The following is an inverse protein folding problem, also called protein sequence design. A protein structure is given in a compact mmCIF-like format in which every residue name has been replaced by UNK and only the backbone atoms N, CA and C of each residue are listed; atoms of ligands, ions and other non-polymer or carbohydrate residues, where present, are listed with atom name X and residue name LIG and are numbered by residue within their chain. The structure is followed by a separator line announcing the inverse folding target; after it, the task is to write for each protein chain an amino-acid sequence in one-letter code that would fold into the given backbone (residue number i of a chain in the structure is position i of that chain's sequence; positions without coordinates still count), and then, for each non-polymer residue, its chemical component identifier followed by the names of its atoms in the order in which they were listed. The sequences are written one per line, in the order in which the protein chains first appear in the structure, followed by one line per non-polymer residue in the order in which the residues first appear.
data_IF_689279881132
#
_entry.id   IF_689279881132
#
_cell.length_a   1.000
_cell.length_b   1.000
_cell.length_c   1.000
_cell.angle_alpha   90.00
_cell.angle_beta   90.00
_cell.angle_gamma   90.00
#
_symmetry.space_group_name_H-M   'P 1'
#
loop_
_entity.id
_entity.type
_entity.pdbx_description
1 polymer ?
#
# COMPACT_ATOMS: atom_id res chain seq x y z
N UNK A 1 -29.94 -0.95 -44.20
CA UNK A 1 -29.92 -0.73 -43.33
C UNK A 1 -28.63 0.04 -42.65
N UNK A 2 -28.43 1.00 -42.56
CA UNK A 2 -26.91 1.51 -42.20
C UNK A 2 -26.40 1.76 -40.69
N UNK A 3 -25.12 0.87 -40.59
CA UNK A 3 -25.10 1.00 -39.59
C UNK A 3 -24.08 1.65 -39.24
N UNK A 4 -25.01 2.84 -38.27
CA UNK A 4 -23.60 3.66 -37.40
C UNK A 4 -22.85 3.68 -36.15
N UNK A 5 -21.17 3.70 -35.83
CA UNK A 5 -20.67 2.94 -34.80
C UNK A 5 -21.23 4.23 -33.55
N UNK A 6 -21.41 3.87 -32.68
CA UNK A 6 -21.64 4.72 -31.84
C UNK A 6 -19.91 5.33 -31.61
N UNK A 7 -19.95 6.62 -31.73
CA UNK A 7 -18.99 7.62 -31.05
C UNK A 7 -18.67 7.71 -30.01
N UNK A 8 -17.92 6.57 -29.26
CA UNK A 8 -16.98 6.47 -28.12
C UNK A 8 -16.33 8.08 -27.66
N UNK A 9 -16.54 9.41 -26.80
CA UNK A 9 -15.69 9.75 -26.59
C UNK A 9 -14.63 9.85 -25.95
N UNK A 10 -13.68 10.54 -26.48
CA UNK A 10 -12.25 10.06 -25.82
C UNK A 10 -12.28 9.85 -23.92
N UNK A 11 -11.63 8.96 -23.44
CA UNK A 11 -11.54 8.94 -21.99
C UNK A 11 -10.67 10.32 -21.50
N UNK A 12 -10.71 11.56 -21.21
CA UNK A 12 -10.55 12.26 -20.76
C UNK A 12 -9.20 12.12 -19.71
N UNK A 13 -9.22 11.05 -18.76
CA UNK A 13 -8.02 10.54 -18.28
C UNK A 13 -8.34 9.37 -17.68
N UNK A 14 -7.10 8.84 -17.61
CA UNK A 14 -7.55 7.22 -17.04
C UNK A 14 -6.46 6.36 -18.22
N UNK A 15 -5.90 5.30 -18.65
CA UNK A 15 -4.92 4.05 -19.08
C UNK A 15 -6.33 3.05 -19.83
N UNK A 16 -6.03 3.20 -20.95
CA UNK A 16 -6.59 1.36 -21.85
C UNK A 16 -5.50 0.40 -20.83
N UNK A 17 -6.41 -0.22 -20.56
CA UNK A 17 -6.31 -1.70 -19.88
C UNK A 17 -5.23 -2.52 -20.51
N UNK A 18 -4.26 -2.37 -21.60
CA UNK A 18 -3.60 -3.69 -22.61
C UNK A 18 -3.01 -3.11 -23.27
N UNK A 19 -2.63 -1.91 -22.56
CA UNK A 19 -1.24 -0.83 -23.95
C UNK A 19 0.17 -1.24 -23.08
N UNK A 20 1.16 -1.16 -23.38
CA UNK A 20 2.46 -1.08 -23.37
C UNK A 20 3.34 0.23 -22.19
N UNK A 21 2.03 1.35 -21.84
CA UNK A 21 2.00 1.90 -21.16
C UNK A 21 1.81 1.71 -19.76
N UNK A 22 1.64 -0.07 -19.73
CA UNK A 22 1.24 -0.21 -17.86
C UNK A 22 2.76 0.45 -17.08
N UNK A 23 4.09 0.70 -17.48
CA UNK A 23 5.07 0.77 -17.24
C UNK A 23 4.87 2.07 -16.76
N UNK A 24 4.59 3.46 -17.34
CA UNK A 24 3.92 4.68 -17.59
C UNK A 24 3.32 5.06 -15.62
N UNK A 25 1.99 4.17 -15.19
CA UNK A 25 1.72 4.49 -13.75
C UNK A 25 2.58 3.26 -12.98
N UNK A 26 3.48 2.97 -13.19
CA UNK A 26 4.08 2.03 -12.00
C UNK A 26 5.27 2.88 -11.64
N UNK A 27 5.82 3.74 -12.96
CA UNK A 27 7.00 4.74 -12.53
C UNK A 27 6.26 6.02 -11.94
N UNK A 28 5.29 6.60 -12.28
CA UNK A 28 4.67 7.22 -11.46
C UNK A 28 4.47 6.87 -9.74
N UNK A 29 4.13 5.76 -9.70
CA UNK A 29 3.91 5.32 -8.00
C UNK A 29 5.16 4.55 -7.76
N UNK A 30 5.83 4.66 -8.05
CA UNK A 30 7.51 4.25 -8.06
C UNK A 30 8.14 5.52 -7.46
N UNK A 31 7.73 6.58 -7.95
CA UNK A 31 8.17 8.17 -7.46
C UNK A 31 7.53 8.87 -6.32
N UNK A 32 6.22 8.78 -6.37
CA UNK A 32 5.32 8.55 -4.93
C UNK A 32 5.67 7.61 -3.94
N UNK A 33 6.28 6.58 -4.11
CA UNK A 33 6.74 5.22 -3.10
C UNK A 33 8.03 5.93 -2.72
N UNK A 34 9.16 6.34 -3.83
CA UNK A 34 10.50 6.74 -2.91
C UNK A 34 10.57 8.20 -2.14
N UNK A 35 9.15 9.28 -2.55
CA UNK A 35 9.08 10.48 -1.95
C UNK A 35 8.67 10.15 -0.34
N UNK A 36 7.78 9.10 -0.65
CA UNK A 36 7.16 8.97 0.94
C UNK A 36 8.29 8.26 1.45
N UNK A 37 9.18 7.05 1.22
CA UNK A 37 10.04 6.97 2.17
C UNK A 37 11.23 8.01 2.49
N UNK A 38 11.54 8.67 1.65
CA UNK A 38 12.51 10.14 1.94
C UNK A 38 12.07 10.63 3.10
N UNK A 39 10.36 10.86 3.28
CA UNK A 39 9.71 11.40 4.50
C UNK A 39 9.49 10.61 5.58
N UNK A 40 9.63 9.67 5.49
CA UNK A 40 9.67 8.75 6.49
C UNK A 40 10.82 8.10 7.52
N UNK A 41 12.57 8.53 6.57
CA UNK A 41 13.41 8.20 7.48
C UNK A 41 14.12 6.79 8.10
N UNK A 42 13.11 6.06 8.34
CA UNK A 42 13.47 5.26 8.62
C UNK A 42 13.58 3.33 7.42
N UNK A 43 12.78 3.55 6.66
CA UNK A 43 12.50 2.55 5.56
C UNK A 43 14.13 2.05 4.75
N UNK A 44 14.29 1.34 5.57
CA UNK A 44 16.11 0.61 5.03
C UNK A 44 15.92 -0.65 4.91
N UNK A 45 15.46 -1.75 3.88
CA UNK A 45 16.30 -3.32 3.91
C UNK A 45 17.41 -3.50 4.19
N UNK A 46 18.18 -3.52 5.23
CA UNK A 46 19.43 -3.56 5.36
C UNK A 46 19.70 -5.20 5.33
N UNK A 47 21.24 -5.39 5.05
CA UNK A 47 21.67 -6.23 4.03
C UNK A 47 21.17 -8.10 4.93
N UNK A 48 21.44 -7.58 6.02
CA UNK A 48 21.60 -8.41 7.36
C UNK A 48 20.36 -9.41 7.88
N UNK A 49 19.29 -9.19 6.97
CA UNK A 49 18.37 -10.19 7.23
C UNK A 49 17.42 -9.75 8.05
N UNK A 50 17.58 -8.04 9.32
CA UNK A 50 16.84 -7.58 9.95
C UNK A 50 15.76 -6.40 9.19
N UNK A 51 14.69 -6.34 9.01
CA UNK A 51 13.12 -5.89 8.10
C UNK A 51 13.70 -4.57 8.96
N UNK A 52 14.23 -3.15 9.14
CA UNK A 52 13.78 -2.22 9.54
C UNK A 52 12.16 -1.85 9.08
N UNK A 53 11.01 -1.39 10.24
CA UNK A 53 10.18 -0.97 10.32
C UNK A 53 9.71 0.16 10.11
N UNK A 54 9.23 1.10 9.02
CA UNK A 54 8.23 0.82 8.54
C UNK A 54 8.86 0.47 7.03
N UNK A 55 7.76 -0.80 6.55
CA UNK A 55 8.13 -1.49 5.13
C UNK A 55 6.74 -1.42 4.38
N UNK A 56 7.41 -0.97 2.81
CA UNK A 56 6.39 -0.40 2.01
C UNK A 56 6.69 -1.35 0.84
N UNK A 57 5.73 -2.36 0.69
CA UNK A 57 5.72 -3.58 -0.29
C UNK A 57 4.62 -3.05 -1.35
N UNK A 58 4.90 -2.67 -2.52
CA UNK A 58 3.90 -2.42 -4.23
C UNK A 58 3.80 -3.56 -5.01
N UNK A 59 3.41 -3.69 -5.74
CA UNK A 59 3.17 -4.45 -6.72
C UNK A 59 1.66 -3.80 -7.85
N UNK A 60 2.28 -3.41 -8.90
CA UNK A 60 1.21 -2.53 -9.64
C UNK A 60 0.34 -1.55 -8.87
N UNK A 61 -0.90 -1.61 -8.66
CA UNK A 61 -2.06 -0.73 -8.02
C UNK A 61 -1.57 -1.08 -6.68
N UNK A 62 -1.53 -2.10 -6.61
CA UNK A 62 -1.92 -2.74 -4.48
C UNK A 62 -0.55 -2.47 -3.96
N UNK A 63 -0.88 -1.33 -2.71
CA UNK A 63 0.31 -1.33 -1.54
C UNK A 63 -0.04 -2.13 -0.30
N UNK A 64 1.04 -2.49 0.65
CA UNK A 64 0.89 -2.88 1.55
C UNK A 64 2.14 -2.08 2.83
N UNK A 65 1.86 -1.37 3.59
CA UNK A 65 2.63 -1.27 4.70
C UNK A 65 2.52 -1.72 5.93
N UNK A 66 4.09 -2.33 6.16
CA UNK A 66 4.25 -2.85 7.31
C UNK A 66 4.45 -1.84 8.03
N UNK A 67 4.38 -1.46 9.67
CA UNK A 67 4.58 -0.71 10.69
C UNK A 67 4.39 -1.63 12.46
N UNK A 68 4.95 -0.57 13.02
CA UNK A 68 5.03 -1.33 14.31
C UNK A 68 4.68 -0.76 15.13
N UNK A 69 3.85 0.50 14.76
CA UNK A 69 2.64 1.78 15.31
C UNK A 69 1.72 2.27 14.78
N UNK A 70 0.51 2.35 15.11
CA UNK A 70 -0.37 2.52 14.58
C UNK A 70 -0.33 4.13 14.28
N UNK A 71 0.46 5.11 15.06
CA UNK A 71 0.71 6.51 14.94
C UNK A 71 1.17 6.57 13.70
N UNK A 72 2.31 5.79 13.46
CA UNK A 72 3.43 5.67 12.42
C UNK A 72 3.04 5.50 10.80
N UNK A 73 1.83 4.59 10.62
CA UNK A 73 1.06 3.91 9.76
C UNK A 73 0.14 4.80 9.57
N UNK A 74 -0.43 5.83 10.63
CA UNK A 74 -1.28 6.59 10.53
C UNK A 74 -0.69 7.98 9.71
N UNK A 75 0.21 8.30 9.93
CA UNK A 75 1.03 9.71 9.36
C UNK A 75 1.57 9.03 7.92
N UNK A 76 2.09 7.71 7.96
CA UNK A 76 2.60 7.58 6.48
C UNK A 76 0.93 7.60 5.56
N UNK A 77 0.14 7.07 6.04
CA UNK A 77 -1.24 6.69 5.21
C UNK A 77 -1.69 8.30 4.64
N UNK A 78 -1.37 9.35 5.89
CA UNK A 78 -2.28 10.68 5.66
C UNK A 78 -0.97 11.13 4.43
N UNK A 79 0.30 11.53 4.72
CA UNK A 79 1.32 11.71 3.97
C UNK A 79 0.91 11.05 1.96
N UNK A 80 1.08 9.66 2.36
CA UNK A 80 0.50 8.92 0.86
C UNK A 80 -0.40 9.54 -0.09
N UNK A 81 -1.29 9.87 1.06
CA UNK A 81 -2.95 10.61 0.45
C UNK A 81 -2.78 11.68 -0.31
N UNK A 82 -1.93 12.58 0.46
CA UNK A 82 -1.28 13.81 -0.22
C UNK A 82 -0.58 14.28 -1.23
N UNK A 83 0.43 13.01 -1.38
CA UNK A 83 1.32 12.74 -2.54
C UNK A 83 0.27 12.28 -3.58
N UNK A 84 -0.89 10.96 -3.26
CA UNK A 84 -1.21 10.48 -4.59
C UNK A 84 -2.68 11.59 -5.03
N UNK A 85 -2.75 12.45 -4.26
CA UNK A 85 -3.62 13.40 -5.07
C UNK A 85 -2.63 14.48 -6.08
N UNK A 86 -1.62 14.96 -5.26
CA UNK A 86 -0.67 15.81 -6.44
C UNK A 86 -0.47 14.97 -7.74
N UNK A 87 -0.11 13.92 -7.59
CA UNK A 87 -0.27 13.01 -8.87
C UNK A 87 -1.76 13.02 -9.40
N UNK A 88 -2.60 13.36 -9.21
CA UNK A 88 -3.95 13.23 -9.83
C UNK A 88 -4.36 11.81 -9.54
N UNK A 89 -3.64 10.72 -8.49
CA UNK A 89 -4.65 9.57 -8.29
C UNK A 89 -4.96 9.50 -7.01
N UNK A 90 -6.14 8.66 -6.52
CA UNK A 90 -7.09 8.34 -5.53
C UNK A 90 -6.95 7.01 -5.04
N UNK A 91 -6.57 6.99 -3.87
CA UNK A 91 -6.95 5.88 -2.96
C UNK A 91 -8.52 5.28 -2.51
N UNK A 92 -8.15 3.75 -3.20
CA UNK A 92 -9.99 3.61 -2.99
C UNK A 92 -9.96 2.98 -1.61
N UNK A 93 -10.63 3.65 -0.87
CA UNK A 93 -11.06 3.88 0.77
C UNK A 93 -11.90 2.52 1.19
N UNK A 94 -12.77 2.20 0.30
CA UNK A 94 -13.80 0.83 0.39
C UNK A 94 -12.63 -0.42 0.25
N UNK A 95 -11.59 -0.07 -0.57
CA UNK A 95 -10.80 -1.67 -0.40
C UNK A 95 -9.54 -1.33 0.76
N UNK A 96 -9.20 -0.37 0.99
CA UNK A 96 -8.01 0.03 1.91
C UNK A 96 -8.51 -0.36 2.71
N UNK A 97 -7.45 -1.00 3.86
CA UNK A 97 -8.35 -1.28 5.40
C UNK A 97 -6.74 -1.26 6.10
N UNK A 98 -6.89 -1.05 7.37
CA UNK A 98 -5.89 -1.18 8.40
C UNK A 98 -5.71 -2.26 9.00
N UNK A 99 -5.47 -3.14 9.10
CA UNK A 99 -5.40 -4.13 10.27
C UNK A 99 -4.03 -4.25 11.53
N UNK A 100 -4.73 -3.83 12.63
CA UNK A 100 -4.08 -4.12 13.94
C UNK A 100 -3.79 -5.95 13.98
N UNK A 101 -2.58 -6.25 14.05
CA UNK A 101 -2.13 -7.71 14.84
C UNK A 101 -1.72 -7.04 16.48
N UNK A 102 -3.07 -7.17 17.36
CA UNK A 102 -2.04 -7.20 18.73
C UNK A 102 -1.40 -9.01 19.09
N UNK A 103 -0.06 -9.12 19.78
CA UNK A 103 0.35 -10.07 20.00
C UNK A 103 -0.82 -10.89 20.55
N UNK A 104 -0.78 -12.28 20.44
CA UNK A 104 -1.82 -13.24 21.62
C UNK A 104 -1.79 -12.75 22.75
N UNK A 105 -3.33 -12.35 22.75
CA UNK A 105 -3.98 -12.24 24.40
C UNK A 105 -2.81 -13.34 25.34
N UNK A 106 -1.73 -12.74 26.27
CA UNK A 106 -0.97 -13.54 27.02
C UNK A 106 -2.23 -14.71 27.82
N UNK A 107 -3.45 -14.43 28.10
CA UNK A 107 -4.61 -15.33 28.52
C UNK A 107 -4.56 -17.19 27.67
N UNK A 108 -4.32 -16.71 26.75
CA UNK A 108 -4.02 -17.99 26.05
C UNK A 108 -2.67 -19.04 26.08
N UNK A 109 -1.44 -17.98 26.36
CA UNK A 109 -0.34 -18.64 26.36
C UNK A 109 -0.07 -19.31 28.03
N UNK A 110 -1.14 -18.84 28.43
CA UNK A 110 -1.07 -19.28 29.91
C UNK A 110 -1.78 -20.77 30.13
N UNK A 111 -3.11 -20.46 29.51
CA UNK A 111 -3.74 -22.23 29.42
C UNK A 111 -2.75 -22.99 28.95
N UNK A 112 -2.16 -23.18 27.84
CA UNK A 112 -1.24 -24.10 27.40
C UNK A 112 0.13 -24.44 28.49
N UNK A 113 0.53 -23.49 29.57
CA UNK A 113 1.41 -24.16 30.34
C UNK A 113 0.50 -24.98 31.33
N UNK A 114 -0.71 -24.75 31.71
CA UNK A 114 -1.27 -25.28 32.89
C UNK A 114 -1.88 -26.92 32.51
N UNK A 115 -2.13 -27.07 31.14
CA UNK A 115 -2.36 -28.62 30.63
C UNK A 115 -0.98 -29.23 30.89
N UNK A 116 0.25 -28.79 30.98
CA UNK A 116 1.66 -30.18 30.73
C UNK A 116 2.88 -29.91 31.85
N UNK A 117 1.77 -28.63 32.96
CA UNK A 117 2.62 -28.67 34.18
C UNK A 117 2.78 -30.15 34.76
N UNK A 118 3.69 -30.54 35.15
CA UNK A 118 4.31 -31.70 35.83
C UNK A 118 3.56 -31.79 37.27
#
# INVERSE_FOLDING_TARGET
MVWTKPKVSPKEKGQTRMSTLTSAFTIVLDDVLRTLEELVSEVRLDQDAEINLPVILSFADDIIIIGDSTTVLTNIMKNLKELLISVGLKLNETKTKMLVRDPINKSIAKQTQEINGV
#
